data_IF_281684884645
#
_entry.id   IF_281684884645
#
_cell.length_a   1.000
_cell.length_b   1.000
_cell.length_c   1.000
_cell.angle_alpha   90.00
_cell.angle_beta   90.00
_cell.angle_gamma   90.00
#
_symmetry.space_group_name_H-M   'P 1'
#
loop_
_entity.id
_entity.type
_entity.pdbx_description
1 polymer ?
#
# COMPACT_ATOMS: atom_id res chain seq x y z
N UNK A 1 8.29 13.53 -13.57
CA UNK A 1 7.06 12.90 -13.96
C UNK A 1 6.83 12.49 -15.58
N UNK A 2 7.86 13.15 -16.70
CA UNK A 2 7.76 13.02 -17.91
C UNK A 2 8.27 11.62 -17.94
N UNK A 3 9.02 11.05 -17.60
CA UNK A 3 9.66 9.47 -17.90
C UNK A 3 8.76 8.35 -17.27
N UNK A 4 7.72 8.58 -16.15
CA UNK A 4 6.68 7.64 -16.31
C UNK A 4 5.75 7.85 -17.14
N UNK A 5 5.06 8.76 -17.46
CA UNK A 5 3.93 9.63 -18.07
C UNK A 5 4.05 9.34 -19.71
N UNK A 6 5.45 8.87 -20.07
CA UNK A 6 5.75 7.99 -21.23
C UNK A 6 5.10 6.87 -21.67
N UNK A 7 5.72 6.15 -20.32
CA UNK A 7 5.58 4.88 -20.39
C UNK A 7 4.06 4.28 -19.94
N UNK A 8 3.64 4.45 -19.11
CA UNK A 8 2.19 4.10 -18.83
C UNK A 8 0.81 4.62 -19.60
N UNK A 9 1.12 5.61 -20.40
CA UNK A 9 -0.08 6.57 -20.70
C UNK A 9 -0.62 7.17 -19.83
N UNK A 10 -1.94 7.62 -19.96
CA UNK A 10 -2.82 8.43 -18.95
C UNK A 10 -3.77 7.18 -18.38
N UNK A 11 -3.13 7.40 -16.72
CA UNK A 11 -3.96 6.10 -15.94
C UNK A 11 -4.80 6.54 -15.80
N UNK A 12 -6.14 5.03 -16.09
CA UNK A 12 -7.67 5.13 -15.56
C UNK A 12 -7.80 5.33 -14.23
N UNK A 13 -8.54 4.84 -14.09
CA UNK A 13 -9.08 5.44 -11.88
C UNK A 13 -8.93 3.70 -11.66
N UNK A 14 -8.52 2.80 -12.24
CA UNK A 14 -7.92 1.71 -11.39
C UNK A 14 -6.63 1.81 -10.92
N UNK A 15 -5.57 2.36 -11.81
CA UNK A 15 -4.15 2.67 -11.44
C UNK A 15 -4.18 3.55 -9.90
N UNK A 16 -3.27 3.33 -9.00
CA UNK A 16 -2.68 3.81 -8.22
C UNK A 16 -1.47 3.92 -8.45
N UNK A 17 -0.53 5.41 -7.86
CA UNK A 17 0.75 5.93 -8.05
C UNK A 17 0.95 5.92 -6.42
N UNK A 18 2.59 4.49 -6.64
CA UNK A 18 2.81 4.78 -4.80
C UNK A 18 4.24 5.10 -4.95
N UNK A 19 4.32 5.93 -4.36
CA UNK A 19 5.78 6.27 -3.49
C UNK A 19 6.62 6.34 -2.11
N UNK A 20 7.63 6.51 -1.67
CA UNK A 20 7.75 6.93 -0.18
C UNK A 20 7.70 8.78 -0.75
N UNK A 21 7.80 9.21 -1.80
CA UNK A 21 8.15 10.64 -1.81
C UNK A 21 7.04 11.49 -1.83
N UNK A 22 6.10 12.25 -0.61
CA UNK A 22 5.34 12.83 -0.93
C UNK A 22 5.34 14.00 -1.93
N UNK A 23 6.19 14.88 -2.34
CA UNK A 23 6.27 15.18 -3.34
C UNK A 23 6.48 15.25 -4.29
N UNK A 24 6.87 13.99 -4.89
CA UNK A 24 6.81 13.20 -6.05
C UNK A 24 4.79 13.06 -6.19
N UNK A 25 4.30 12.57 -5.09
CA UNK A 25 2.84 12.16 -5.33
C UNK A 25 2.12 13.42 -5.54
N UNK A 26 2.83 14.58 -4.78
CA UNK A 26 2.01 15.80 -5.07
C UNK A 26 1.90 16.04 -6.45
N UNK A 27 3.12 16.15 -6.65
CA UNK A 27 3.38 16.75 -8.47
C UNK A 27 2.52 15.73 -9.37
N UNK A 28 2.37 14.32 -9.03
CA UNK A 28 1.53 13.52 -9.99
C UNK A 28 0.15 13.62 -10.04
N UNK A 29 -0.69 14.42 -8.67
CA UNK A 29 -2.42 14.48 -8.44
C UNK A 29 -2.85 14.93 -9.97
N UNK A 30 -1.80 15.83 -11.01
CA UNK A 30 -2.30 16.50 -12.20
C UNK A 30 -2.51 15.86 -13.36
N UNK A 31 -1.94 14.36 -12.61
CA UNK A 31 -2.09 13.42 -14.00
C UNK A 31 -2.62 12.05 -13.37
N UNK A 32 -2.47 11.74 -11.86
CA UNK A 32 -3.03 10.64 -11.47
C UNK A 32 -4.05 10.89 -10.44
N UNK A 33 -5.51 9.82 -10.55
CA UNK A 33 -6.77 10.27 -10.08
C UNK A 33 -6.40 9.78 -8.38
N UNK A 34 -5.82 8.81 -8.52
CA UNK A 34 -5.25 8.20 -6.98
C UNK A 34 -3.72 7.78 -6.82
N UNK A 35 -3.52 7.99 -5.43
CA UNK A 35 -1.86 8.09 -4.96
C UNK A 35 -1.90 6.83 -3.43
N UNK A 36 -0.54 6.56 -3.44
CA UNK A 36 -0.73 5.70 -2.07
C UNK A 36 1.01 6.12 -1.70
N UNK A 37 1.41 6.85 -0.49
CA UNK A 37 1.97 6.76 0.06
C UNK A 37 2.49 5.59 0.56
N UNK A 38 4.09 5.77 0.49
CA UNK A 38 5.04 4.23 1.28
C UNK A 38 5.53 4.77 2.48
N UNK A 39 4.90 4.53 3.40
CA UNK A 39 5.59 4.33 4.66
C UNK A 39 7.04 3.97 5.43
N UNK A 40 7.78 4.45 5.49
CA UNK A 40 9.10 4.13 6.02
C UNK A 40 9.15 3.47 7.41
N UNK A 41 8.39 4.15 8.43
CA UNK A 41 7.80 3.42 9.47
C UNK A 41 6.01 3.65 10.11
N UNK A 42 6.03 2.83 10.47
CA UNK A 42 4.15 3.16 11.01
C UNK A 42 4.25 4.68 12.23
N UNK A 43 5.34 4.78 12.67
CA UNK A 43 5.53 6.03 13.31
C UNK A 43 4.73 7.18 12.42
N UNK A 44 4.88 6.94 10.93
CA UNK A 44 4.50 8.32 10.15
C UNK A 44 3.10 8.19 10.21
N UNK A 45 2.09 6.92 10.15
CA UNK A 45 0.81 6.67 9.41
C UNK A 45 -0.10 7.70 10.59
N UNK A 46 0.02 8.66 11.27
CA UNK A 46 -0.60 9.23 11.68
C UNK A 46 -0.58 10.74 10.89
N UNK A 47 0.60 11.08 10.65
CA UNK A 47 0.59 12.27 9.75
C UNK A 47 0.01 12.04 8.76
N UNK A 48 0.42 11.30 8.05
CA UNK A 48 0.21 10.45 6.71
C UNK A 48 -1.11 10.46 6.41
N UNK A 49 -1.63 9.79 7.48
CA UNK A 49 -3.27 10.07 6.89
C UNK A 49 -3.75 11.36 7.41
N UNK A 50 -3.16 12.45 7.66
CA UNK A 50 -3.83 13.79 7.72
C UNK A 50 -3.69 13.95 5.93
N UNK A 51 -3.01 13.36 5.13
CA UNK A 51 -2.87 14.07 3.46
C UNK A 51 -3.88 13.30 3.02
N UNK A 52 -4.15 13.67 1.39
CA UNK A 52 -5.43 13.39 0.78
C UNK A 52 -5.04 12.25 0.35
N UNK A 53 -3.80 11.33 1.00
CA UNK A 53 -3.63 9.90 -0.04
C UNK A 53 -5.41 8.93 -0.12
N UNK A 54 -5.34 8.12 -1.05
CA UNK A 54 -6.44 7.33 -0.54
C UNK A 54 -5.36 6.09 -0.18
N UNK A 55 -4.35 5.72 -0.12
CA UNK A 55 -3.69 4.31 -0.19
C UNK A 55 -2.49 4.95 1.04
N UNK A 56 -2.31 4.20 2.29
CA UNK A 56 -0.83 4.12 2.76
C UNK A 56 -0.16 2.48 2.49
N UNK A 57 0.83 2.42 2.15
CA UNK A 57 1.78 1.37 2.25
C UNK A 57 3.13 1.49 3.24
N UNK A 58 2.76 0.57 4.17
CA UNK A 58 3.82 -0.46 5.00
C UNK A 58 4.29 -1.48 5.20
N UNK A 59 5.55 -1.53 5.11
CA UNK A 59 6.49 -3.06 5.14
C UNK A 59 6.18 -4.32 6.31
N UNK A 60 5.84 -5.27 6.28
CA UNK A 60 4.79 -5.87 7.44
C UNK A 60 6.27 -5.90 8.47
N UNK A 61 7.44 -5.91 8.23
CA UNK A 61 8.05 -5.85 9.46
C UNK A 61 8.07 -4.32 10.23
N UNK A 62 7.59 -3.52 10.00
CA UNK A 62 7.80 -2.04 10.27
C UNK A 62 6.06 -1.84 11.06
N UNK A 63 5.67 -2.90 10.89
CA UNK A 63 3.99 -2.01 11.83
C UNK A 63 4.13 -2.92 13.02
N UNK A 64 3.73 -2.38 13.92
CA UNK A 64 3.09 -2.77 15.12
C UNK A 64 2.54 -4.34 15.66
N UNK A 65 3.25 -5.33 16.11
CA UNK A 65 2.89 -6.61 15.90
C UNK A 65 1.25 -6.82 16.63
N UNK A 66 0.68 -6.08 17.69
CA UNK A 66 -0.58 -6.33 18.50
C UNK A 66 -1.70 -5.27 18.15
N UNK A 67 -1.48 -4.23 17.60
CA UNK A 67 -2.06 -3.15 16.93
C UNK A 67 -3.32 -3.47 15.81
N UNK A 68 -4.46 -3.26 16.70
CA UNK A 68 -5.59 -3.35 15.26
C UNK A 68 -5.53 -1.50 14.25
N UNK A 69 -5.85 -2.13 12.94
CA UNK A 69 -6.09 -1.18 12.58
C UNK A 69 -7.57 -0.36 11.76
N UNK A 70 -7.60 0.74 12.02
CA UNK A 70 -8.94 1.42 11.96
C UNK A 70 -9.39 1.73 10.84
N UNK A 71 -10.66 1.96 10.16
CA UNK A 71 -11.45 1.66 9.22
C UNK A 71 -11.85 3.14 8.47
N UNK A 72 -10.82 4.07 9.12
CA UNK A 72 -11.58 5.48 8.85
C UNK A 72 -10.52 6.88 8.18
N UNK A 73 -9.69 5.97 7.57
CA UNK A 73 -8.88 6.95 7.03
C UNK A 73 -8.26 6.06 5.58
N UNK A 74 -7.54 6.09 4.82
CA UNK A 74 -6.74 5.99 3.70
C UNK A 74 -6.50 4.10 4.10
N UNK A 75 -6.89 3.75 3.02
CA UNK A 75 -6.61 2.27 2.84
C UNK A 75 -5.34 2.05 3.30
N UNK A 76 -5.26 0.90 3.74
CA UNK A 76 -3.71 0.43 4.74
C UNK A 76 -3.30 -0.78 3.49
N UNK A 77 -2.52 -0.44 2.92
CA UNK A 77 -2.16 -1.96 1.79
C UNK A 77 -0.56 -2.49 2.79
N UNK A 78 -0.18 -3.57 2.77
CA UNK A 78 0.62 -4.23 4.15
C UNK A 78 1.31 -5.10 2.60
N UNK A 79 2.92 -4.85 2.38
CA UNK A 79 3.76 -5.32 1.67
C UNK A 79 4.87 -6.34 2.46
N UNK A 80 5.21 -7.58 1.66
CA UNK A 80 6.27 -8.01 1.59
C UNK A 80 6.00 -9.27 2.75
N UNK A 81 4.49 -9.83 2.26
CA UNK A 81 3.66 -10.88 3.40
C UNK A 81 3.89 -12.46 2.52
N UNK A 82 4.49 -12.84 2.78
CA UNK A 82 4.87 -14.44 2.36
C UNK A 82 4.00 -15.61 3.02
N UNK A 83 4.10 -15.18 4.44
CA UNK A 83 3.32 -16.48 5.10
C UNK A 83 1.71 -15.87 5.10
N UNK A 84 0.95 -16.88 4.60
CA UNK A 84 -0.66 -17.04 4.18
C UNK A 84 -1.35 -16.75 6.04
N UNK A 85 -1.20 -17.30 6.87
CA UNK A 85 -0.97 -17.38 8.34
C UNK A 85 -1.29 -15.79 8.42
N UNK A 86 -0.23 -15.16 8.50
CA UNK A 86 0.36 -13.68 8.42
C UNK A 86 -0.71 -12.94 7.70
N UNK A 87 -1.22 -13.08 6.53
CA UNK A 87 -1.43 -12.49 5.51
C UNK A 87 -3.23 -12.47 6.57
N UNK A 88 -3.93 -13.34 6.83
CA UNK A 88 -4.75 -13.71 6.77
C UNK A 88 -5.21 -13.02 8.40
N UNK A 89 -4.16 -13.11 9.27
CA UNK A 89 -4.17 -12.00 10.45
C UNK A 89 -4.25 -10.80 10.54
N UNK A 90 -3.57 -9.99 9.20
CA UNK A 90 -3.26 -8.72 9.49
C UNK A 90 -4.59 -8.16 8.45
N UNK A 91 -5.16 -9.20 8.10
CA UNK A 91 -6.80 -8.41 7.24
C UNK A 91 -7.73 -8.68 8.36
N UNK A 92 -7.91 -9.33 9.06
CA UNK A 92 -8.42 -9.26 10.80
C UNK A 92 -7.89 -8.27 11.69
N UNK A 93 -7.20 -7.63 11.47
CA UNK A 93 -6.71 -6.52 12.52
C UNK A 93 -7.09 -5.20 11.80
N UNK A 94 -7.76 -5.17 10.45
CA UNK A 94 -8.13 -4.29 9.91
C UNK A 94 -6.65 -3.77 8.89
N UNK A 95 -6.18 -4.59 8.32
CA UNK A 95 -5.41 -4.09 6.91
C UNK A 95 -6.35 -4.58 5.89
N UNK A 96 -6.54 -3.31 5.08
CA UNK A 96 -7.06 -3.32 3.88
C UNK A 96 -6.25 -4.41 2.44
N UNK A 97 -5.12 -4.61 2.19
CA UNK A 97 -4.60 -5.25 0.98
C UNK A 97 -3.26 -5.95 1.21
N UNK A 98 -2.94 -7.07 1.30
CA UNK A 98 -1.79 -7.76 1.27
C UNK A 98 -1.29 -7.64 0.04
N UNK A 99 -0.09 -7.32 -0.18
CA UNK A 99 1.13 -7.73 -1.33
C UNK A 99 1.77 -8.56 -1.05
N UNK A 100 2.45 -9.69 -2.01
CA UNK A 100 2.92 -10.68 -2.04
C UNK A 100 3.29 -11.08 -3.00
N UNK A 101 4.79 -11.74 -3.31
CA UNK A 101 5.70 -12.02 -4.70
C UNK A 101 5.40 -13.52 -4.42
N UNK A 102 5.04 -14.15 -3.39
CA UNK A 102 4.05 -15.76 -3.67
C UNK A 102 2.67 -15.92 -3.47
N UNK A 103 2.39 -15.61 -4.92
CA UNK A 103 0.73 -15.66 -4.92
C UNK A 103 0.08 -17.11 -5.01
N UNK A 104 1.48 -18.21 -5.48
CA UNK A 104 0.37 -19.26 -5.44
C UNK A 104 0.25 -20.21 -4.07
N UNK A 105 1.79 -19.78 -3.22
CA UNK A 105 1.33 -19.89 -1.81
C UNK A 105 0.24 -19.54 -0.68
N UNK A 106 0.07 -18.19 -1.42
CA UNK A 106 -0.87 -17.05 -0.38
C UNK A 106 -2.14 -18.32 -1.07
N UNK A 107 -2.34 -18.72 -1.92
CA UNK A 107 -3.97 -19.12 -2.61
C UNK A 107 -3.78 -20.58 -1.86
N UNK A 108 -2.61 -21.07 -1.43
CA UNK A 108 -2.29 -22.46 -1.18
C UNK A 108 -2.46 -23.46 -2.48
N UNK A 109 -2.55 -22.70 -3.32
CA UNK A 109 -1.95 -23.44 -4.93
C UNK A 109 -0.25 -24.20 -4.40
N UNK A 110 -0.01 -25.26 -4.14
CA UNK A 110 0.98 -25.45 -4.32
C UNK A 110 2.14 -25.80 -5.12
N UNK A 111 3.01 -24.91 -6.12
CA UNK A 111 3.82 -25.45 -7.15
C UNK A 111 4.40 -26.50 -6.67
N UNK A 112 3.90 -27.94 -7.56
CA UNK A 112 5.13 -28.91 -7.44
C UNK A 112 6.06 -29.00 -8.28
#
# INVERSE_FOLDING_TARGET
LDAIGGAVGRPGNDEVLISYRQDLLEAARTGWSRTGLILEDWEQAASAAATDHEYLFCNVSRLPAERSFGSGGPKLGVYDVIDPGLGARLLQRGVDLVETFDLPGMLGHDDD
#
